data_IF_194618115365
#
_entry.id   IF_194618115365
#
_cell.length_a   1.000
_cell.length_b   1.000
_cell.length_c   1.000
_cell.angle_alpha   90.00
_cell.angle_beta   90.00
_cell.angle_gamma   90.00
#
_symmetry.space_group_name_H-M   'P 1'
#
loop_
_entity.id
_entity.type
_entity.pdbx_description
1 polymer ?
#
# COMPACT_ATOMS: atom_id res chain seq x y z
N UNK A 1 11.59 -8.01 8.01
CA UNK A 1 11.52 -6.26 7.47
C UNK A 1 11.14 -6.71 6.35
N UNK A 2 10.29 -6.13 5.54
CA UNK A 2 9.13 -6.04 3.95
C UNK A 2 9.73 -4.53 4.20
N UNK A 3 10.13 -4.55 2.34
CA UNK A 3 10.13 -2.83 1.50
C UNK A 3 9.53 -3.52 0.54
N UNK A 4 8.66 -2.27 -0.03
CA UNK A 4 8.17 -2.36 -1.14
C UNK A 4 9.09 -1.71 -2.27
N UNK A 5 8.45 -2.26 -3.46
CA UNK A 5 9.04 -1.37 -4.86
C UNK A 5 8.67 0.04 -5.14
N UNK A 6 6.94 0.42 -4.64
CA UNK A 6 6.23 2.23 -4.34
C UNK A 6 5.39 1.96 -5.53
N UNK A 7 4.62 2.73 -5.91
CA UNK A 7 3.64 2.97 -6.75
C UNK A 7 4.55 3.54 -7.71
N UNK A 8 4.20 3.50 -9.19
CA UNK A 8 4.30 4.75 -9.90
C UNK A 8 3.86 5.92 -10.04
N UNK A 9 4.77 6.54 -10.67
CA UNK A 9 3.73 7.71 -10.88
C UNK A 9 2.49 8.75 -11.08
N UNK A 10 1.91 8.91 -11.70
CA UNK A 10 0.44 9.23 -11.92
C UNK A 10 0.84 9.58 -13.47
N UNK A 11 0.42 8.91 -14.24
CA UNK A 11 0.40 9.07 -15.89
C UNK A 11 -0.37 10.35 -15.91
N UNK A 12 -0.09 10.98 -16.89
CA UNK A 12 -0.73 12.57 -17.54
C UNK A 12 -0.95 12.34 -19.03
N UNK A 13 -1.83 12.93 -19.49
CA UNK A 13 -2.10 13.26 -20.99
C UNK A 13 -2.63 14.43 -21.22
N UNK A 14 -2.46 14.99 -22.59
CA UNK A 14 -3.09 16.22 -22.86
C UNK A 14 -4.08 15.53 -23.75
N UNK A 15 -5.23 15.56 -23.65
CA UNK A 15 -6.71 15.39 -24.14
C UNK A 15 -7.29 16.40 -24.57
N UNK A 16 -7.24 17.22 -23.25
CA UNK A 16 -8.15 18.63 -23.74
C UNK A 16 -7.39 19.98 -23.19
N UNK A 17 -7.36 20.93 -22.68
CA UNK A 17 -6.48 22.11 -22.12
C UNK A 17 -6.21 21.74 -20.94
N UNK A 18 -6.83 20.66 -19.78
CA UNK A 18 -6.05 20.16 -18.90
C UNK A 18 -5.44 19.56 -18.86
N UNK A 19 -4.41 19.24 -18.45
CA UNK A 19 -3.90 17.64 -17.89
C UNK A 19 -4.33 16.69 -17.06
N UNK A 20 -4.86 15.89 -17.43
CA UNK A 20 -5.53 14.44 -17.42
C UNK A 20 -4.90 13.86 -16.46
N UNK A 21 -4.92 13.36 -14.96
CA UNK A 21 -4.40 12.73 -14.60
C UNK A 21 -5.11 11.04 -15.15
N UNK A 22 -3.87 10.22 -15.42
CA UNK A 22 -4.67 9.32 -15.80
C UNK A 22 -3.98 7.82 -14.47
N UNK A 23 -4.66 6.86 -14.89
CA UNK A 23 -4.13 5.26 -14.40
C UNK A 23 -4.56 4.41 -15.22
N UNK A 24 -4.33 3.06 -14.92
CA UNK A 24 -4.34 1.79 -15.75
C UNK A 24 -5.73 1.67 -16.16
N UNK A 25 -6.75 1.99 -15.23
CA UNK A 25 -8.25 1.78 -14.89
C UNK A 25 -8.72 2.75 -16.30
N UNK A 26 -8.92 4.49 -16.20
CA UNK A 26 -8.95 5.02 -17.35
C UNK A 26 -8.22 4.18 -18.35
N UNK A 27 -7.35 4.30 -18.67
CA UNK A 27 -6.81 3.45 -19.97
C UNK A 27 -7.89 2.30 -20.48
N UNK A 28 -8.25 1.51 -19.46
CA UNK A 28 -8.87 -0.19 -19.90
C UNK A 28 -10.59 0.52 -19.91
N UNK A 29 -11.02 1.86 -19.46
CA UNK A 29 -12.33 2.42 -19.33
C UNK A 29 -12.59 2.60 -20.65
N UNK A 30 -11.54 3.30 -21.38
CA UNK A 30 -11.30 4.20 -22.34
C UNK A 30 -10.69 3.00 -23.64
N UNK A 31 -10.36 2.31 -23.55
CA UNK A 31 -10.03 1.34 -24.40
C UNK A 31 -11.41 0.10 -24.65
N UNK A 32 -12.37 0.28 -23.73
CA UNK A 32 -13.70 -0.51 -24.10
C UNK A 32 -14.17 0.30 -24.87
N UNK A 33 -14.20 1.81 -24.66
CA UNK A 33 -15.57 2.59 -25.82
C UNK A 33 -15.40 2.46 -26.55
N UNK A 34 -16.46 2.39 -27.50
CA UNK A 34 -16.42 2.41 -28.84
C UNK A 34 -16.39 4.07 -29.33
N UNK A 35 -16.78 4.97 -28.51
CA UNK A 35 -16.89 6.14 -28.47
C UNK A 35 -15.06 7.12 -29.19
N UNK A 36 -14.69 6.10 -28.10
CA UNK A 36 -12.89 6.69 -28.22
C UNK A 36 -12.37 6.23 -29.20
N UNK A 37 -12.02 7.25 -30.25
CA UNK A 37 -10.95 6.98 -31.08
C UNK A 37 -10.09 6.05 -31.16
N UNK A 38 -9.48 4.89 -31.62
CA UNK A 38 -7.78 4.38 -31.85
C UNK A 38 -7.13 5.24 -31.16
N UNK A 39 -6.77 6.36 -31.98
CA UNK A 39 -5.31 7.37 -31.96
C UNK A 39 -5.90 7.66 -30.58
N UNK A 40 -7.19 8.48 -29.95
CA UNK A 40 -6.83 8.65 -28.64
C UNK A 40 -6.78 7.65 -27.51
N UNK A 41 -7.17 6.22 -27.81
CA UNK A 41 -6.71 4.76 -26.66
C UNK A 41 -5.15 4.89 -26.57
N UNK A 42 -4.59 5.19 -28.05
CA UNK A 42 -2.88 4.75 -28.21
C UNK A 42 -2.24 6.41 -26.84
N UNK A 43 -3.17 7.14 -27.25
CA UNK A 43 -2.38 8.16 -26.46
C UNK A 43 -2.90 8.06 -24.63
N UNK A 44 -3.71 7.15 -24.54
CA UNK A 44 -4.00 7.42 -23.10
C UNK A 44 -2.64 6.00 -22.61
N UNK A 45 -3.07 4.22 -23.39
CA UNK A 45 -2.17 3.65 -23.26
C UNK A 45 -0.47 4.06 -23.18
N UNK A 46 0.33 4.92 -23.71
CA UNK A 46 1.15 5.01 -23.55
C UNK A 46 1.49 6.31 -22.44
N UNK A 47 0.66 6.46 -22.44
CA UNK A 47 0.51 7.76 -21.10
C UNK A 47 0.34 7.01 -19.43
N UNK A 48 -0.24 5.97 -19.10
CA UNK A 48 -0.97 5.95 -18.30
C UNK A 48 0.02 5.09 -17.06
N UNK A 49 1.20 4.36 -18.09
CA UNK A 49 2.34 3.87 -17.11
C UNK A 49 3.39 4.50 -17.21
N UNK A 50 3.40 5.89 -16.83
CA UNK A 50 5.03 6.71 -17.13
C UNK A 50 6.18 6.38 -16.50
N UNK A 51 6.17 5.09 -15.65
CA UNK A 51 7.35 5.02 -14.87
C UNK A 51 7.30 3.46 -14.14
N UNK A 52 8.29 3.10 -13.35
CA UNK A 52 8.32 1.91 -12.65
C UNK A 52 7.81 2.06 -11.52
N UNK A 53 7.05 0.50 -11.41
CA UNK A 53 6.52 0.78 -9.33
C UNK A 53 5.07 -0.15 -9.89
N UNK A 54 4.15 -0.02 -8.42
CA UNK A 54 2.68 -0.88 -8.54
C UNK A 54 1.67 0.30 -8.97
N UNK A 55 0.45 -0.24 -9.39
CA UNK A 55 -0.51 0.78 -9.69
C UNK A 55 -0.17 2.19 -8.91
N UNK A 56 -0.95 3.04 -9.61
CA UNK A 56 -1.09 4.52 -8.56
C UNK A 56 -1.84 4.89 -8.26
N UNK A 57 -3.10 4.26 -8.66
CA UNK A 57 -4.24 4.37 -7.20
C UNK A 57 -3.96 3.98 -6.48
N UNK A 58 -5.35 3.84 -4.95
CA UNK A 58 -5.55 3.01 -4.12
C UNK A 58 -5.85 1.37 -4.29
N UNK A 59 -5.44 0.72 -4.93
CA UNK A 59 -5.55 -1.07 -5.25
C UNK A 59 -4.74 -1.54 -4.13
N UNK A 60 -5.09 -2.76 -4.52
CA UNK A 60 -4.64 -3.68 -3.54
C UNK A 60 -2.96 -3.64 -3.13
N UNK A 61 -2.62 -3.82 -4.09
CA UNK A 61 -0.76 -3.20 -3.74
C UNK A 61 -0.80 -1.86 -3.16
N UNK A 62 -0.89 -0.72 -3.07
CA UNK A 62 -0.75 0.57 -2.61
C UNK A 62 -0.84 0.35 -1.09
N UNK A 63 -2.75 0.14 -0.99
CA UNK A 63 -3.19 -0.51 0.46
C UNK A 63 -2.48 -1.49 1.30
N UNK A 64 -1.83 -2.94 0.47
CA UNK A 64 -0.84 -3.21 1.41
C UNK A 64 0.29 -3.19 1.81
N UNK A 65 0.66 -2.41 1.00
CA UNK A 65 2.16 -1.31 1.59
C UNK A 65 2.13 -0.25 2.25
N UNK A 66 0.65 -0.20 2.47
CA UNK A 66 0.40 0.90 3.70
C UNK A 66 0.26 -0.22 4.60
N UNK A 67 -0.62 -1.08 4.59
CA UNK A 67 -0.76 -2.14 5.53
C UNK A 67 0.17 -2.99 6.40
N UNK A 68 1.36 -3.23 5.61
CA UNK A 68 2.53 -3.66 6.49
C UNK A 68 3.30 -2.66 6.97
N UNK A 69 3.02 -1.09 6.63
CA UNK A 69 3.81 -0.09 7.97
C UNK A 69 2.64 -0.16 9.27
N UNK A 70 1.56 -0.12 9.23
CA UNK A 70 0.31 -0.09 10.17
C UNK A 70 0.97 -1.71 10.70
N UNK A 71 0.98 -2.42 10.66
CA UNK A 71 1.25 -4.17 10.98
C UNK A 71 3.28 -3.42 11.81
N UNK A 72 3.77 -2.82 11.58
CA UNK A 72 5.15 -2.42 12.04
C UNK A 72 6.49 -3.64 11.46
N UNK A 73 5.61 -3.88 10.39
CA UNK A 73 6.64 -4.44 9.75
C UNK A 73 7.61 -4.43 8.10
N UNK A 74 7.22 -2.92 8.09
CA UNK A 74 7.63 -2.23 7.18
C UNK A 74 8.06 -0.63 7.70
N UNK A 75 9.47 0.21 7.82
CA UNK A 75 9.62 1.21 7.96
C UNK A 75 8.64 2.56 7.59
N UNK A 76 8.49 3.87 8.23
CA UNK A 76 7.03 4.79 7.81
C UNK A 76 7.63 5.13 6.34
N UNK A 77 6.76 5.13 5.98
CA UNK A 77 7.31 5.62 4.40
C UNK A 77 7.19 4.53 3.20
N UNK A 78 7.04 3.26 3.38
CA UNK A 78 7.31 2.56 3.10
C UNK A 78 6.38 2.50 1.41
N UNK A 79 5.21 2.91 1.89
CA UNK A 79 3.46 2.40 1.75
C UNK A 79 3.85 4.14 0.59
N UNK A 80 3.84 5.28 0.78
CA UNK A 80 3.83 6.54 0.63
C UNK A 80 4.57 7.07 -0.59
N UNK A 81 5.75 6.74 -0.32
CA UNK A 81 7.06 6.78 -1.27
C UNK A 81 7.07 6.73 -2.47
N UNK A 82 7.50 7.15 -3.71
CA UNK A 82 7.12 7.46 -5.01
C UNK A 82 8.27 5.74 -5.72
N UNK A 83 8.16 4.93 -6.66
CA UNK A 83 8.89 3.70 -7.05
C UNK A 83 10.31 4.76 -7.13
N UNK A 84 10.33 5.64 -8.17
CA UNK A 84 11.43 6.96 -8.45
C UNK A 84 11.82 7.65 -7.64
N UNK A 85 11.43 8.10 -6.28
CA UNK A 85 12.09 9.15 -5.57
C UNK A 85 13.06 8.77 -4.96
N UNK A 86 14.23 9.65 -5.02
CA UNK A 86 15.63 9.71 -4.71
C UNK A 86 15.70 8.51 -3.01
N UNK A 87 14.79 9.40 -2.29
CA UNK A 87 14.52 8.89 -0.46
C UNK A 87 13.89 7.35 -0.89
N UNK A 88 13.82 6.45 -1.64
CA UNK A 88 13.52 5.16 -1.57
C UNK A 88 15.03 4.30 -1.42
N UNK A 89 15.94 4.82 -1.82
CA UNK A 89 17.44 4.73 -1.67
C UNK A 89 18.17 4.46 0.21
N UNK A 90 17.28 5.33 0.85
CA UNK A 90 17.71 5.35 2.11
C UNK A 90 16.22 4.36 2.91
N UNK A 91 15.26 4.25 2.71
CA UNK A 91 14.48 2.73 2.99
C UNK A 91 14.96 1.77 2.97
N UNK A 92 15.70 1.30 1.84
CA UNK A 92 16.38 -0.06 1.38
C UNK A 92 17.13 -0.39 2.54
N UNK A 93 18.37 0.95 2.59
CA UNK A 93 19.47 0.85 3.27
C UNK A 93 19.25 0.86 4.94
N UNK A 94 18.17 1.54 5.35
CA UNK A 94 17.77 1.37 6.63
C UNK A 94 17.32 0.09 7.22
N UNK A 95 16.19 -0.35 5.71
CA UNK A 95 15.83 -1.72 6.52
C UNK A 95 16.78 -2.68 6.46
N UNK A 96 18.29 -2.70 5.73
CA UNK A 96 19.21 -3.60 5.78
C UNK A 96 20.01 -3.66 7.23
N UNK A 97 19.74 -2.22 7.54
CA UNK A 97 20.25 -2.13 9.11
C UNK A 97 19.67 -2.59 9.91
N UNK A 98 18.17 -2.30 9.86
CA UNK A 98 17.13 -2.64 10.81
C UNK A 98 17.37 -4.40 11.12
N UNK A 99 17.10 -4.51 9.74
CA UNK A 99 16.91 -6.28 9.83
C UNK A 99 18.32 -7.12 10.50
N UNK A 100 19.66 -6.30 10.53
CA UNK A 100 20.73 -6.86 11.48
C UNK A 100 20.56 -6.73 12.66
N UNK A 101 20.09 -5.75 12.98
CA UNK A 101 19.82 -5.21 14.49
C UNK A 101 18.73 -6.27 15.23
N UNK A 102 17.47 -6.41 14.16
CA UNK A 102 16.74 -7.38 15.09
C UNK A 102 17.17 -9.44 15.02
N UNK A 103 17.64 -8.93 14.02
CA UNK A 103 18.65 -10.41 13.78
C UNK A 103 19.34 -10.44 15.54
N UNK A 104 20.51 -9.67 15.74
CA UNK A 104 20.99 -9.42 16.81
C UNK A 104 20.19 -9.26 18.17
N UNK A 105 19.38 -8.34 18.19
CA UNK A 105 18.25 -8.75 19.36
C UNK A 105 17.85 -9.86 19.86
N UNK A 106 17.30 -10.87 18.47
CA UNK A 106 17.22 -12.26 18.89
C UNK A 106 18.14 -13.33 19.67
N UNK A 107 19.11 -13.48 18.26
CA UNK A 107 20.07 -13.95 18.69
C UNK A 107 21.40 -14.22 19.81
N UNK A 108 21.38 -12.32 19.91
CA UNK A 108 23.00 -12.40 21.46
C UNK A 108 22.12 -11.68 22.27
N UNK A 109 20.88 -11.38 22.09
CA UNK A 109 20.37 -10.52 23.62
C UNK A 109 19.08 -11.14 24.00
N UNK A 110 18.46 -12.19 23.39
CA UNK A 110 16.91 -12.94 23.63
C UNK A 110 15.88 -12.05 23.67
N UNK A 111 15.95 -11.33 22.70
CA UNK A 111 14.49 -10.23 23.02
C UNK A 111 14.02 -11.14 21.86
N UNK A 112 13.02 -11.98 22.34
CA UNK A 112 12.01 -12.16 21.37
C UNK A 112 10.69 -11.37 20.90
N UNK A 113 11.11 -9.88 21.30
CA UNK A 113 10.14 -9.06 20.62
C UNK A 113 10.33 -8.62 19.36
N UNK A 114 11.87 -9.25 18.84
CA UNK A 114 12.17 -9.05 17.40
C UNK A 114 11.72 -9.58 16.48
N UNK A 115 10.60 -10.59 17.32
CA UNK A 115 10.09 -11.64 15.97
C UNK A 115 8.81 -11.00 15.33
N UNK A 116 8.53 -11.84 14.26
CA UNK A 116 7.14 -10.82 12.84
C UNK A 116 5.80 -11.04 14.31
N UNK A 117 6.11 -12.47 14.63
CA UNK A 117 4.96 -12.76 15.33
C UNK A 117 4.77 -11.90 16.97
N UNK A 118 5.92 -11.01 17.13
CA UNK A 118 5.65 -10.11 18.46
C UNK A 118 5.94 -8.79 18.38
N UNK A 119 5.85 -8.55 17.03
CA UNK A 119 5.58 -7.07 16.22
C UNK A 119 4.16 -7.04 15.55
N UNK A 120 3.42 -7.96 14.99
CA UNK A 120 2.24 -8.45 13.98
C UNK A 120 1.18 -8.85 15.34
N UNK A 121 1.00 -7.95 16.92
CA UNK A 121 -0.16 -8.51 17.22
C UNK A 121 -1.20 -8.45 16.93
N UNK A 122 -2.31 -8.87 17.70
CA UNK A 122 -3.86 -8.56 17.55
C UNK A 122 -4.16 -6.83 17.15
N UNK A 123 -3.53 -6.48 18.05
CA UNK A 123 -3.78 -4.93 18.13
C UNK A 123 -3.09 -4.15 16.72
N UNK A 124 -1.95 -4.51 16.03
CA UNK A 124 -1.17 -4.49 14.74
C UNK A 124 -2.10 -4.62 13.81
N UNK A 125 -2.61 -5.76 13.70
CA UNK A 125 -3.75 -5.83 12.82
C UNK A 125 -5.29 -5.46 13.21
N UNK A 126 -5.75 -4.70 13.94
CA UNK A 126 -6.78 -3.70 14.21
C UNK A 126 -6.48 -2.15 13.93
N UNK A 127 -4.95 -2.29 14.03
CA UNK A 127 -4.71 -0.54 13.75
C UNK A 127 -4.62 -0.98 12.13
N UNK A 128 -4.26 -1.55 11.40
CA UNK A 128 -3.94 -1.87 10.15
C UNK A 128 -5.59 -1.75 9.02
N UNK A 129 -6.65 -2.49 10.10
CA UNK A 129 -7.79 -2.63 9.32
C UNK A 129 -8.13 -0.89 9.61
N UNK A 130 -8.20 -0.55 10.12
CA UNK A 130 -8.48 1.00 11.07
C UNK A 130 -8.23 2.11 9.65
N UNK A 131 -6.73 1.71 9.66
CA UNK A 131 -5.87 2.33 8.43
C UNK A 131 -6.58 2.00 6.84
N UNK A 132 -7.28 0.89 6.92
CA UNK A 132 -7.53 0.27 5.68
C UNK A 132 -8.64 1.14 5.28
N UNK A 133 -9.74 0.85 6.41
CA UNK A 133 -11.55 2.01 6.41
C UNK A 133 -10.87 3.28 6.01
N UNK A 134 -9.94 3.75 6.50
CA UNK A 134 -9.29 5.38 6.77
C UNK A 134 -9.31 5.86 5.50
N UNK A 135 -8.66 4.95 5.15
CA UNK A 135 -7.88 5.13 3.24
C UNK A 135 -8.77 4.91 2.07
N UNK A 136 -9.86 4.04 2.30
CA UNK A 136 -10.68 3.55 1.44
C UNK A 136 -9.78 2.50 0.65
N UNK A 137 -9.20 1.75 0.98
CA UNK A 137 -8.63 0.60 0.57
C UNK A 137 -9.16 -0.39 0.23
N UNK A 138 -8.73 -1.40 -0.71
CA UNK A 138 -8.87 -2.15 -2.03
C UNK A 138 -9.45 -3.30 -0.93
N UNK A 139 -10.86 -3.75 -1.22
CA UNK A 139 -11.61 -5.06 -0.24
C UNK A 139 -10.70 -6.10 -0.16
N UNK A 140 -9.60 -6.59 -1.13
CA UNK A 140 -8.82 -7.69 -1.27
C UNK A 140 -8.16 -7.77 0.53
N UNK A 141 -7.82 -6.19 0.74
CA UNK A 141 -6.88 -6.38 1.75
C UNK A 141 -7.52 -6.99 3.03
N UNK A 142 -9.09 -7.31 3.24
CA UNK A 142 -9.73 -8.39 4.23
C UNK A 142 -9.14 -9.66 3.73
N UNK A 143 -8.76 -9.85 2.46
CA UNK A 143 -8.25 -11.31 2.27
C UNK A 143 -7.02 -11.79 3.21
N UNK A 144 -6.23 -10.55 2.64
CA UNK A 144 -4.78 -11.03 3.02
C UNK A 144 -4.50 -10.55 4.55
N UNK A 145 -4.77 -9.43 4.86
CA UNK A 145 -5.24 -9.12 6.76
C UNK A 145 -5.61 -10.70 7.21
N UNK A 146 -6.29 -11.23 6.79
CA UNK A 146 -7.28 -12.76 7.66
C UNK A 146 -6.14 -14.05 7.13
N UNK A 147 -5.85 -14.24 5.89
CA UNK A 147 -4.53 -14.78 5.87
C UNK A 147 -3.33 -14.57 6.71
N UNK A 148 -3.09 -13.21 7.04
CA UNK A 148 -1.83 -13.17 7.69
C UNK A 148 -2.02 -13.48 9.08
N UNK A 149 -2.76 -13.18 9.14
CA UNK A 149 -3.37 -13.44 11.09
C UNK A 149 -3.24 -15.12 11.38
N UNK A 150 -3.96 -15.31 10.36
CA UNK A 150 -4.02 -16.93 10.07
C UNK A 150 -2.43 -17.48 10.05
N UNK A 151 -1.35 -17.35 9.47
CA UNK A 151 0.16 -17.67 9.37
C UNK A 151 0.58 -17.27 11.24
N UNK A 152 0.16 -16.16 11.36
CA UNK A 152 0.68 -15.40 12.74
C UNK A 152 -0.27 -16.08 14.11
N UNK A 153 -0.76 -16.89 13.83
CA UNK A 153 -1.46 -17.51 14.74
C UNK A 153 -2.41 -16.88 15.76
N UNK A 154 -3.07 -15.41 14.85
CA UNK A 154 -3.41 -14.03 15.50
C UNK A 154 -5.21 -14.50 15.36
N UNK A 155 -5.86 -14.40 16.85
CA UNK A 155 -7.33 -14.38 16.71
C UNK A 155 -8.05 -12.68 16.18
N UNK A 156 -7.51 -12.92 14.83
CA UNK A 156 -8.43 -11.98 14.81
C UNK A 156 -9.39 -12.59 12.51
N UNK A 157 -10.56 -11.86 12.98
CA UNK A 157 -11.55 -12.56 12.04
C UNK A 157 -12.36 -11.36 11.45
N UNK A 158 -13.19 -11.83 10.39
CA UNK A 158 -13.82 -11.28 9.48
C UNK A 158 -15.07 -10.38 10.82
N UNK A 159 -15.59 -10.93 11.78
CA UNK A 159 -16.44 -10.14 12.77
C UNK A 159 -15.32 -9.24 13.80
N UNK A 160 -13.99 -9.01 13.84
CA UNK A 160 -13.74 -7.87 14.34
C UNK A 160 -13.47 -6.52 13.07
N UNK A 161 -13.42 -6.99 12.31
CA UNK A 161 -13.52 -6.39 10.66
C UNK A 161 -14.71 -5.36 10.82
N UNK A 162 -15.95 -5.93 10.66
CA UNK A 162 -16.99 -5.56 10.71
C UNK A 162 -17.08 -4.67 12.00
N UNK A 163 -17.27 -4.90 13.20
CA UNK A 163 -17.11 -4.45 14.46
C UNK A 163 -16.18 -2.59 14.10
N UNK A 164 -15.10 -3.10 13.75
CA UNK A 164 -14.45 -2.22 13.43
C UNK A 164 -14.69 -0.89 12.24
N UNK A 165 -15.27 -1.55 10.79
CA UNK A 165 -16.13 -0.71 9.54
C UNK A 165 -17.32 0.01 10.08
N UNK A 166 -17.80 -0.05 11.08
CA UNK A 166 -18.71 0.46 12.46
C UNK A 166 -18.72 1.42 13.20
N UNK A 167 -16.75 1.50 13.39
CA UNK A 167 -16.75 2.88 14.40
C UNK A 167 -16.42 4.03 13.47
N UNK A 168 -16.96 5.13 13.75
CA UNK A 168 -16.76 6.61 13.37
C UNK A 168 -15.26 6.92 13.08
N UNK A 169 -14.77 7.20 12.05
CA UNK A 169 -13.41 7.76 11.71
C UNK A 169 -12.87 9.36 11.57
N UNK A 170 -13.26 9.82 11.71
CA UNK A 170 -13.12 11.24 11.57
C UNK A 170 -11.67 11.44 10.62
N UNK A 171 -11.73 10.96 9.29
CA UNK A 171 -10.47 11.61 8.54
C UNK A 171 -10.63 12.85 7.85
N UNK A 172 -9.83 14.46 8.57
CA UNK A 172 -9.52 15.34 7.53
C UNK A 172 -9.78 15.02 6.13
N UNK A 173 -10.34 15.77 5.14
CA UNK A 173 -9.98 15.76 4.38
C UNK A 173 -8.42 16.45 3.34
N UNK A 174 -7.52 16.71 4.50
CA UNK A 174 -6.64 17.21 4.43
C UNK A 174 -5.67 16.19 4.19
N UNK A 175 -5.82 15.13 4.57
CA UNK A 175 -4.83 14.14 4.49
C UNK A 175 -4.61 12.95 3.48
N UNK A 176 -5.41 13.50 2.35
CA UNK A 176 -4.67 12.86 0.81
C UNK A 176 -4.09 13.98 0.21
N UNK A 177 -2.90 14.26 0.72
CA UNK A 177 -1.80 14.72 0.01
C UNK A 177 -0.96 13.58 -0.39
#
# INVERSE_FOLDING_TARGET
MAVSGGPMEAGKTKLSDQIIKLDLVDAMIQGADPKVSDSQSDQVERSACPTCGSCSGMFTANSMNCLTEALGLSQPGNGSLLATHADRKQLFLNAGKRIVELTKRYYEQDDESALPRNIASKAAFENAMTLDIAMGGSTNTVLHLLAAAQEAEIDFTMSDIDKLSRTDFWVPSTAAV
#
